data_IF_102671812774
#
_entry.id   IF_102671812774
#
_cell.length_a   1.000
_cell.length_b   1.000
_cell.length_c   1.000
_cell.angle_alpha   90.00
_cell.angle_beta   90.00
_cell.angle_gamma   90.00
#
_symmetry.space_group_name_H-M   'P 1'
#
loop_
_entity.id
_entity.type
_entity.pdbx_description
1 polymer ?
#
# COMPACT_ATOMS: atom_id res chain seq x y z
N UNK A 1 18.24 -11.04 1.20
CA UNK A 1 16.56 -10.03 1.13
C UNK A 1 15.58 -10.92 0.65
N UNK A 2 15.85 -11.89 0.09
CA UNK A 2 14.56 -12.71 -0.09
C UNK A 2 13.76 -13.74 0.91
N UNK A 3 14.95 -13.89 2.61
CA UNK A 3 14.57 -14.77 3.24
C UNK A 3 14.16 -13.50 5.00
N UNK A 4 14.24 -12.07 4.46
CA UNK A 4 13.67 -11.85 5.74
C UNK A 4 11.97 -11.55 5.74
N UNK A 5 11.60 -11.23 7.65
CA UNK A 5 10.52 -11.42 7.62
C UNK A 5 9.71 -10.69 6.82
N UNK A 6 9.87 -9.43 6.68
CA UNK A 6 8.89 -8.34 5.45
C UNK A 6 8.49 -9.19 3.99
N UNK A 7 9.73 -9.74 3.56
CA UNK A 7 9.47 -10.51 2.53
C UNK A 7 8.68 -11.61 2.55
N UNK A 8 8.97 -12.56 3.80
CA UNK A 8 8.05 -13.61 3.82
C UNK A 8 6.66 -13.26 4.23
N UNK A 9 6.47 -12.40 4.59
CA UNK A 9 4.45 -11.99 5.95
C UNK A 9 4.69 -11.25 4.59
N UNK A 10 5.14 -10.12 3.67
CA UNK A 10 4.12 -9.39 3.00
C UNK A 10 4.16 -9.88 1.69
N UNK A 11 5.09 -10.75 1.38
CA UNK A 11 5.00 -11.35 -0.48
C UNK A 11 4.50 -12.43 0.03
N UNK A 12 3.87 -13.39 0.88
CA UNK A 12 2.78 -14.48 0.95
C UNK A 12 1.46 -13.90 1.30
N UNK A 13 1.13 -12.61 2.07
CA UNK A 13 -0.13 -11.51 1.88
C UNK A 13 -0.47 -11.31 0.24
N UNK A 14 0.29 -10.44 -0.28
CA UNK A 14 0.39 -10.72 -1.65
C UNK A 14 0.25 -11.51 -2.61
N UNK A 15 0.91 -13.03 -2.78
CA UNK A 15 0.77 -13.66 -3.33
C UNK A 15 -0.74 -14.32 -3.38
N UNK A 16 -1.15 -14.42 -1.91
CA UNK A 16 -2.53 -14.87 -1.66
C UNK A 16 -3.62 -13.94 -1.96
N UNK A 17 -3.27 -12.59 -2.18
CA UNK A 17 -4.54 -11.73 -1.73
C UNK A 17 -5.26 -11.54 -1.11
N UNK A 18 -4.57 -12.05 0.52
CA UNK A 18 -4.94 -11.80 1.59
C UNK A 18 -4.55 -10.64 2.12
N UNK A 19 -5.57 -9.33 2.20
CA UNK A 19 -5.19 -8.58 2.92
C UNK A 19 -6.50 -8.06 4.18
N UNK A 20 -6.70 -9.13 4.75
CA UNK A 20 -7.63 -9.22 6.06
C UNK A 20 -7.52 -10.57 6.89
N UNK A 21 -7.33 -10.62 7.86
CA UNK A 21 -7.24 -9.06 8.65
C UNK A 21 -6.20 -7.91 8.60
N UNK A 22 -6.37 -7.25 8.74
CA UNK A 22 -5.26 -6.31 8.30
C UNK A 22 -3.77 -6.27 9.45
N UNK A 23 -2.81 -6.58 9.42
CA UNK A 23 -1.56 -6.83 10.25
C UNK A 23 -1.21 -5.44 10.48
N UNK A 24 -1.58 -4.04 9.46
CA UNK A 24 -1.27 -2.66 9.83
C UNK A 24 -1.92 -2.06 8.75
N UNK A 25 -3.20 -1.26 8.74
CA UNK A 25 -4.08 -0.90 8.05
C UNK A 25 -3.27 0.52 7.07
N UNK A 26 -3.82 0.45 5.80
CA UNK A 26 -3.52 1.18 4.78
C UNK A 26 -3.65 2.39 5.51
N UNK A 27 -5.04 3.17 6.38
CA UNK A 27 -4.73 4.40 6.65
C UNK A 27 -3.97 4.87 7.41
N UNK A 28 -3.35 4.01 8.21
CA UNK A 28 -2.09 4.25 8.91
C UNK A 28 -0.71 4.58 8.66
N UNK A 29 -0.65 3.70 7.37
CA UNK A 29 0.37 3.54 6.43
C UNK A 29 0.44 4.81 5.90
N UNK A 30 -0.62 5.48 5.22
CA UNK A 30 -0.64 6.66 4.50
C UNK A 30 -0.29 8.45 5.95
N UNK A 31 -0.52 7.62 6.75
CA UNK A 31 -0.47 8.60 7.97
C UNK A 31 1.31 8.28 7.69
N UNK A 32 1.73 7.63 8.06
CA UNK A 32 3.34 6.87 8.15
C UNK A 32 4.12 7.84 6.69
N UNK A 33 3.46 7.63 5.66
CA UNK A 33 4.56 8.38 4.66
C UNK A 33 3.75 10.57 4.84
N UNK A 34 3.03 10.34 4.78
CA UNK A 34 2.79 11.83 4.95
C UNK A 34 3.84 12.44 5.79
N UNK A 35 4.22 11.85 6.69
CA UNK A 35 4.85 12.17 7.94
C UNK A 35 6.44 12.17 7.39
N UNK A 36 6.67 11.03 6.48
CA UNK A 36 7.78 10.67 6.02
C UNK A 36 8.08 12.16 4.88
N UNK A 37 7.32 12.41 3.97
CA UNK A 37 7.26 13.64 3.29
C UNK A 37 7.46 14.41 3.50
N UNK A 38 6.64 14.97 4.63
CA UNK A 38 7.24 16.60 5.69
C UNK A 38 7.93 16.39 5.97
N UNK A 39 8.46 15.46 6.84
CA UNK A 39 10.38 15.56 7.31
C UNK A 39 11.58 15.82 5.99
N UNK A 40 11.27 14.86 4.82
CA UNK A 40 11.87 15.06 4.05
C UNK A 40 11.76 16.58 3.22
N UNK A 41 10.95 17.35 3.20
CA UNK A 41 10.73 18.73 3.07
C UNK A 41 10.98 19.81 3.64
N UNK A 42 11.12 19.44 4.99
CA UNK A 42 11.86 20.04 6.23
C UNK A 42 13.99 20.17 5.34
N UNK A 43 14.19 19.14 5.14
CA UNK A 43 15.31 18.40 5.38
C UNK A 43 16.03 18.70 3.72
N UNK A 44 14.87 19.20 3.02
CA UNK A 44 14.94 19.23 1.15
C UNK A 44 15.86 18.12 0.37
N UNK A 45 15.69 16.65 0.86
CA UNK A 45 15.41 15.63 -0.06
C UNK A 45 14.71 14.66 -0.47
N UNK A 46 14.85 14.76 -2.06
CA UNK A 46 13.96 13.92 -2.60
C UNK A 46 13.87 12.54 -2.14
N UNK A 47 12.81 12.06 -1.43
CA UNK A 47 11.94 10.62 -1.40
C UNK A 47 11.00 10.04 -2.62
N UNK A 48 11.81 9.89 -3.88
CA UNK A 48 10.97 9.24 -4.90
C UNK A 48 10.09 8.25 -4.72
N UNK A 49 10.52 7.02 -4.10
CA UNK A 49 9.67 6.21 -4.12
C UNK A 49 8.57 6.41 -2.87
N UNK A 50 8.85 7.47 -1.60
CA UNK A 50 7.88 7.65 -0.79
C UNK A 50 6.60 8.44 -1.58
N UNK A 51 6.80 9.36 -2.34
CA UNK A 51 5.89 10.03 -3.06
C UNK A 51 5.17 9.11 -3.86
N UNK A 52 6.17 8.16 -4.25
CA UNK A 52 4.99 7.06 -5.45
C UNK A 52 4.11 6.20 -4.41
N UNK A 53 4.53 5.60 -3.09
CA UNK A 53 3.32 5.17 -1.94
C UNK A 53 2.68 5.82 -1.76
N UNK A 54 2.72 7.03 -1.77
CA UNK A 54 1.81 8.18 -0.63
C UNK A 54 0.42 8.12 -2.14
N UNK A 55 0.97 8.09 -3.17
CA UNK A 55 -0.04 8.11 -4.43
C UNK A 55 -0.76 6.56 -4.29
N UNK A 56 -0.30 5.87 -4.35
CA UNK A 56 -0.80 4.25 -4.19
C UNK A 56 -1.52 4.34 -2.50
N UNK A 57 -1.12 4.81 -2.00
CA UNK A 57 -2.08 4.79 -0.59
C UNK A 57 -3.32 5.74 -0.14
N UNK A 58 -2.65 6.73 -1.04
CA UNK A 58 -4.12 7.37 -1.34
C UNK A 58 -5.05 6.87 -1.95
N UNK A 59 -4.80 6.17 -2.87
CA UNK A 59 -5.67 5.42 -3.66
C UNK A 59 -6.53 4.83 -3.78
N UNK A 60 -5.25 3.50 -2.48
CA UNK A 60 -6.51 3.02 -1.89
C UNK A 60 -6.81 3.07 -0.54
N UNK A 61 -7.06 4.26 -0.01
CA UNK A 61 -7.76 5.09 1.06
C UNK A 61 -9.01 5.25 0.25
N UNK A 62 -8.88 5.93 -0.95
CA UNK A 62 -9.68 6.99 -1.37
C UNK A 62 -10.93 5.43 -2.65
N UNK A 63 -10.27 4.69 -2.82
CA UNK A 63 -11.58 3.18 -3.11
C UNK A 63 -11.85 2.28 -1.75
N UNK A 64 -11.76 2.75 -0.35
CA UNK A 64 -12.64 2.28 0.41
C UNK A 64 -11.50 1.57 1.01
N UNK A 65 -10.67 1.20 0.77
CA UNK A 65 -9.19 0.19 1.07
C UNK A 65 -8.58 0.58 2.18
N UNK A 66 -9.11 1.03 3.52
CA UNK A 66 -8.34 1.98 4.43
C UNK A 66 -8.44 1.05 5.66
N UNK A 67 -9.23 0.05 5.81
CA UNK A 67 -8.49 -1.20 7.01
C UNK A 67 -8.27 -2.15 6.25
N UNK A 68 -7.70 -2.59 5.14
CA UNK A 68 -7.46 -3.35 4.63
C UNK A 68 -5.43 -3.32 5.06
N UNK A 69 -5.12 -4.47 4.81
CA UNK A 69 -3.48 -4.71 5.15
C UNK A 69 -3.15 -3.28 4.42
N UNK A 70 -2.01 -2.77 4.64
CA UNK A 70 -0.82 -1.95 3.90
C UNK A 70 -0.72 -2.22 2.42
N UNK A 71 -0.23 -3.63 2.31
CA UNK A 71 0.24 -4.71 1.40
C UNK A 71 -0.42 -4.73 0.05
N UNK A 72 -2.08 -4.00 0.59
CA UNK A 72 -3.22 -4.65 -0.41
C UNK A 72 -2.78 -3.25 -1.58
N UNK A 73 -1.84 -2.11 -1.34
CA UNK A 73 -1.50 -1.22 -2.85
C UNK A 73 -0.49 -2.21 -3.30
N UNK A 74 -0.27 -3.50 -3.44
CA UNK A 74 0.11 -4.13 -4.26
C UNK A 74 -0.80 -4.85 -5.64
N UNK A 75 -1.87 -4.40 -4.94
CA UNK A 75 -3.45 -4.67 -6.17
C UNK A 75 -3.21 -3.57 -7.20
N UNK A 76 -2.27 -2.98 -7.15
CA UNK A 76 -2.47 -1.37 -8.55
C UNK A 76 -1.46 -2.00 -9.74
N UNK A 77 -0.12 -2.69 -9.16
CA UNK A 77 0.65 -3.57 -10.19
C UNK A 77 0.26 -4.21 -11.00
N UNK A 78 -1.18 -4.97 -11.38
CA UNK A 78 -1.32 -5.72 -12.11
C UNK A 78 -2.06 -4.77 -12.62
N UNK A 79 -3.48 -3.60 -12.07
CA UNK A 79 -4.12 -2.42 -12.97
C UNK A 79 -3.29 -2.08 -13.63
N UNK A 80 -1.75 -1.64 -13.40
CA UNK A 80 -1.29 -0.94 -14.42
C UNK A 80 -0.59 -1.84 -15.20
N UNK A 81 -0.49 -3.01 -15.14
CA UNK A 81 0.23 -4.00 -16.46
C UNK A 81 -0.78 -3.69 -17.37
N UNK A 82 -2.52 -3.25 -17.24
CA UNK A 82 -3.57 -4.01 -17.82
C UNK A 82 -3.91 -4.83 -18.02
N UNK A 83 -3.53 -5.40 -16.55
CA UNK A 83 -4.79 -6.80 -16.24
C UNK A 83 -5.97 -6.12 -15.46
N UNK A 84 -7.22 -6.39 -15.96
CA UNK A 84 -8.43 -5.89 -15.62
C UNK A 84 -8.84 -5.85 -14.25
N UNK A 85 -9.47 -4.78 -13.80
CA UNK A 85 -9.72 -4.39 -12.39
C UNK A 85 -10.56 -5.18 -11.12
N UNK A 86 -9.76 -6.80 -10.92
CA UNK A 86 -10.28 -7.59 -10.24
C UNK A 86 -9.63 -7.49 -8.85
N UNK A 87 -8.85 -6.46 -8.31
CA UNK A 87 -8.27 -6.82 -6.93
C UNK A 87 -8.98 -5.78 -5.97
N UNK A 88 -9.81 -5.09 -5.71
CA UNK A 88 -10.29 -4.66 -4.44
C UNK A 88 -11.68 -5.36 -4.28
N UNK A 89 -11.56 -6.31 -3.32
CA UNK A 89 -13.12 -7.22 -2.86
C UNK A 89 -13.98 -5.64 -2.99
N UNK A 90 -15.00 -6.21 -3.72
CA UNK A 90 -16.16 -5.00 -3.57
C UNK A 90 -16.79 -5.42 -2.40
N UNK A 91 -16.59 -4.17 -1.28
CA UNK A 91 -17.22 -3.91 0.01
C UNK A 91 -18.54 -3.21 -0.12
N UNK A 92 -19.50 -4.24 0.19
CA UNK A 92 -20.93 -3.39 0.21
C UNK A 92 -20.95 -2.25 1.31
N UNK A 93 -21.66 -0.73 0.43
CA UNK A 93 -21.45 0.39 1.35
C UNK A 93 -22.49 -0.15 2.63
#
# INVERSE_FOLDING_TARGET
MFGGLAYQTYGGLIARREFEPAGFAAALGLKDIRLALAAADELAVPLPIVSLLHDRFLALVANGGGQLDWSAIAAFASRDAGEGSGLLPHHPV
#
